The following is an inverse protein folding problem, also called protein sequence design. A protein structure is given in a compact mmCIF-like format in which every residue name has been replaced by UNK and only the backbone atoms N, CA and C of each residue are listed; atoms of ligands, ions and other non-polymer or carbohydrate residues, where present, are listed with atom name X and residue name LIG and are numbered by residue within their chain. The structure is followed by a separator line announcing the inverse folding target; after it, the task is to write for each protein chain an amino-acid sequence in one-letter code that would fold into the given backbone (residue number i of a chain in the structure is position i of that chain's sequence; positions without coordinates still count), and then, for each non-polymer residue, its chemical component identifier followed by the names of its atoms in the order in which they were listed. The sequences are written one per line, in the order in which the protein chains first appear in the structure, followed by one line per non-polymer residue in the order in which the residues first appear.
data_IF_408809670091
#
_entry.id   IF_408809670091
#
_cell.length_a   1.000
_cell.length_b   1.000
_cell.length_c   1.000
_cell.angle_alpha   90.00
_cell.angle_beta   90.00
_cell.angle_gamma   90.00
#
_symmetry.space_group_name_H-M   'P 1'
#
loop_
_entity.id
_entity.type
_entity.pdbx_description
1 polymer ?
#
# COMPACT_ATOMS: atom_id res chain seq x y z
N UNK A 1 7.17 33.02 -1.23
CA UNK A 1 6.60 31.29 -1.70
C UNK A 1 5.21 31.48 -2.17
N UNK A 2 5.06 30.61 -3.00
CA UNK A 2 3.75 30.68 -3.76
C UNK A 2 3.17 29.67 -2.73
N UNK A 3 1.64 30.12 -2.29
CA UNK A 3 1.04 29.34 -1.53
C UNK A 3 0.53 27.97 -2.22
N UNK A 4 0.71 27.07 -1.24
CA UNK A 4 0.67 25.98 -2.05
C UNK A 4 -1.08 25.56 -2.40
N UNK A 5 -2.19 26.42 -1.63
CA UNK A 5 -3.47 26.49 -1.92
C UNK A 5 -4.12 27.82 -2.15
N UNK A 6 -5.18 28.13 -2.67
CA UNK A 6 -6.16 29.13 -2.92
C UNK A 6 -7.52 29.06 -2.72
N UNK A 7 -8.24 29.69 -1.83
CA UNK A 7 -9.24 30.02 -1.39
C UNK A 7 -9.40 28.57 -0.59
N UNK A 8 -10.64 27.98 -0.91
CA UNK A 8 -11.11 26.51 -0.05
C UNK A 8 -10.74 25.70 -0.58
N UNK A 9 -9.21 26.00 -1.44
CA UNK A 9 -8.77 24.74 -2.08
C UNK A 9 -8.18 23.48 -1.05
N UNK A 10 -7.86 23.73 0.05
CA UNK A 10 -7.62 22.86 1.47
C UNK A 10 -8.34 21.94 1.80
N UNK A 11 -9.74 22.00 1.10
CA UNK A 11 -11.12 21.24 1.22
C UNK A 11 -10.83 19.98 0.57
N UNK A 12 -9.85 19.90 -0.22
CA UNK A 12 -10.09 18.77 -1.32
C UNK A 12 -9.14 17.86 -0.15
N UNK A 13 -8.19 17.78 0.61
CA UNK A 13 -7.39 16.71 0.78
C UNK A 13 -8.27 15.87 2.51
N UNK A 14 -9.03 17.14 3.28
CA UNK A 14 -9.99 17.33 4.39
C UNK A 14 -11.01 16.46 3.97
N UNK A 15 -11.32 16.53 2.93
CA UNK A 15 -12.83 16.29 2.78
C UNK A 15 -12.62 14.90 1.81
N UNK A 16 -11.66 14.29 1.32
CA UNK A 16 -10.64 12.74 1.06
C UNK A 16 -11.10 12.26 2.45
N UNK A 17 -10.03 12.45 3.38
CA UNK A 17 -9.53 11.73 4.66
C UNK A 17 -10.91 11.84 5.66
N UNK A 18 -12.22 12.67 5.88
CA UNK A 18 -12.56 12.47 6.57
C UNK A 18 -13.91 11.95 6.13
N UNK A 19 -13.99 11.54 4.64
CA UNK A 19 -15.08 10.47 3.88
C UNK A 19 -14.90 9.37 4.14
N UNK A 20 -13.40 9.18 3.94
CA UNK A 20 -13.02 7.68 4.01
C UNK A 20 -12.88 7.12 5.05
N UNK A 21 -13.05 8.22 6.57
CA UNK A 21 -13.36 7.52 7.61
C UNK A 21 -14.48 7.19 7.91
N UNK A 22 -15.15 8.36 7.81
CA UNK A 22 -16.79 8.47 7.66
C UNK A 22 -17.66 7.52 7.56
N UNK A 23 -16.62 6.72 5.67
CA UNK A 23 -17.42 5.41 5.09
C UNK A 23 -16.93 4.16 6.19
N UNK A 24 -15.83 4.23 6.38
CA UNK A 24 -15.33 2.97 6.83
C UNK A 24 -16.24 3.01 8.23
N UNK A 25 -16.28 3.76 9.40
CA UNK A 25 -17.04 3.92 10.84
C UNK A 25 -17.95 3.60 10.50
N UNK A 26 -18.99 3.72 9.54
CA UNK A 26 -20.77 3.85 8.89
C UNK A 26 -20.38 2.10 8.61
N UNK A 27 -20.09 2.00 7.46
CA UNK A 27 -19.85 0.34 7.18
C UNK A 27 -19.76 -0.94 8.29
N UNK A 28 -18.23 -0.62 8.67
CA UNK A 28 -18.35 -1.13 10.26
C UNK A 28 -19.14 -1.31 11.15
N UNK A 29 -19.95 -0.38 11.11
CA UNK A 29 -21.07 -0.20 12.31
C UNK A 29 -22.24 -1.00 11.77
N UNK A 30 -22.49 -1.16 10.55
CA UNK A 30 -23.76 -1.68 10.09
C UNK A 30 -23.41 -3.14 9.56
N UNK A 31 -22.21 -3.27 8.64
CA UNK A 31 -22.15 -4.78 8.68
C UNK A 31 -21.22 -5.66 9.80
N UNK A 32 -20.80 -4.90 10.44
CA UNK A 32 -20.14 -5.64 11.12
C UNK A 32 -18.59 -5.15 11.38
N UNK A 33 -17.51 -5.64 12.16
CA UNK A 33 -15.81 -5.47 12.54
C UNK A 33 -15.36 -5.52 11.54
N UNK A 34 -14.43 -4.75 11.18
CA UNK A 34 -13.43 -5.16 9.77
C UNK A 34 -14.53 -5.21 8.64
N UNK A 35 -15.59 -5.01 8.19
CA UNK A 35 -16.10 -5.70 7.09
C UNK A 35 -15.54 -4.96 5.72
N UNK A 36 -15.22 -3.34 6.14
CA UNK A 36 -14.82 -2.94 5.42
C UNK A 36 -13.27 -2.87 4.47
N UNK A 37 -12.28 -3.53 5.45
CA UNK A 37 -11.57 -3.70 5.10
C UNK A 37 -11.17 -5.24 4.58
N UNK A 38 -12.21 -6.34 4.90
CA UNK A 38 -11.47 -7.30 4.23
C UNK A 38 -12.21 -7.32 2.94
N UNK A 39 -13.58 -6.79 2.51
CA UNK A 39 -14.20 -6.35 1.47
C UNK A 39 -13.92 -5.66 0.39
N UNK A 40 -12.91 -5.98 -0.84
CA UNK A 40 -12.50 -4.84 -1.69
C UNK A 40 -13.39 -3.78 -2.56
N UNK A 41 -14.14 -5.09 -2.59
CA UNK A 41 -15.25 -3.72 -3.89
C UNK A 41 -15.94 -2.86 -2.84
N UNK A 42 -16.15 -3.34 -1.32
CA UNK A 42 -16.55 -1.85 -0.87
C UNK A 42 -15.89 -0.99 -0.92
N UNK A 43 -14.47 -0.91 -1.06
CA UNK A 43 -13.57 0.06 -0.77
C UNK A 43 -13.62 0.67 -1.82
N UNK A 44 -13.73 -0.29 -3.50
CA UNK A 44 -14.31 0.79 -4.48
C UNK A 44 -14.88 1.33 -4.82
N UNK A 45 -16.12 1.06 -4.43
CA UNK A 45 -17.67 1.27 -4.02
C UNK A 45 -17.50 2.82 -3.33
N UNK A 46 -16.76 3.38 -2.27
CA UNK A 46 -16.67 3.83 -1.49
C UNK A 46 -16.07 4.95 -2.12
N UNK A 47 -14.66 4.51 -2.39
CA UNK A 47 -13.77 5.37 -3.20
C UNK A 47 -14.94 6.29 -4.43
N UNK A 48 -15.22 5.71 -5.36
CA UNK A 48 -16.43 6.31 -6.57
C UNK A 48 -16.97 7.07 -5.64
N UNK A 49 -17.67 6.92 -4.79
CA UNK A 49 -18.83 8.04 -4.40
C UNK A 49 -18.29 9.05 -3.49
N UNK A 50 -16.97 9.01 -2.54
CA UNK A 50 -16.53 10.03 -2.17
C UNK A 50 -15.31 10.86 -3.42
N UNK A 51 -15.52 10.17 -4.81
CA UNK A 51 -14.70 10.95 -5.43
C UNK A 51 -15.74 11.73 -6.53
N UNK A 52 -17.10 11.31 -6.60
CA UNK A 52 -18.24 12.11 -7.09
C UNK A 52 -18.85 13.14 -6.05
N UNK A 53 -18.51 12.76 -4.94
CA UNK A 53 -18.79 13.70 -3.60
C UNK A 53 -17.95 15.00 -3.84
N UNK A 54 -16.79 14.51 -3.97
CA UNK A 54 -15.67 15.65 -3.92
C UNK A 54 -15.71 16.47 -5.44
N UNK A 55 -15.78 15.92 -6.18
CA UNK A 55 -16.49 16.54 -7.94
C UNK A 55 -17.53 17.42 -7.98
N UNK A 56 -18.88 16.89 -6.91
CA UNK A 56 -19.87 18.00 -6.84
C UNK A 56 -19.60 18.77 -5.90
N UNK A 57 -18.63 19.22 -4.73
CA UNK A 57 -18.32 20.13 -4.51
C UNK A 57 -17.43 20.85 -4.78
N UNK A 58 -16.33 19.96 -5.53
CA UNK A 58 -15.27 21.22 -6.43
C UNK A 58 -15.79 22.11 -7.53
N UNK A 59 -17.27 21.28 -8.50
CA UNK A 59 -17.41 22.13 -9.23
C UNK A 59 -18.73 22.97 -8.90
N UNK A 60 -19.19 23.22 -7.73
CA UNK A 60 -20.33 23.88 -6.99
C UNK A 60 -19.50 25.57 -6.41
N UNK A 61 -18.34 25.05 -5.89
CA UNK A 61 -17.39 26.29 -5.88
C UNK A 61 -16.57 26.48 -6.81
N UNK A 62 -16.03 25.97 -8.15
CA UNK A 62 -15.42 26.64 -8.96
C UNK A 62 -16.77 27.24 -10.26
N UNK A 63 -17.66 26.53 -10.32
CA UNK A 63 -18.69 26.99 -11.26
C UNK A 63 -19.24 28.05 -10.58
N UNK A 64 -19.82 28.25 -9.78
CA UNK A 64 -21.24 29.12 -8.66
C UNK A 64 -19.82 30.17 -8.59
N UNK A 65 -18.62 30.36 -7.53
CA UNK A 65 -17.83 31.38 -7.27
C UNK A 65 -17.50 31.80 -8.24
N UNK A 66 -17.49 31.75 -9.50
CA UNK A 66 -16.72 32.22 -10.78
C UNK A 66 -17.40 33.36 -11.77
N UNK A 67 -18.11 33.82 -11.27
CA UNK A 67 -18.88 34.61 -12.45
C UNK A 67 -18.24 35.75 -12.32
N UNK A 68 -17.97 36.52 -13.72
CA UNK A 68 -17.84 37.67 -13.73
C UNK A 68 -18.30 38.67 -13.27
N UNK A 69 -16.99 39.54 -12.54
CA UNK A 69 -17.81 40.79 -11.89
C UNK A 69 -16.77 41.89 -12.83
N UNK A 70 -18.19 42.82 -13.15
CA UNK A 70 -17.63 43.97 -13.84
C UNK A 70 -17.64 45.37 -12.60
N UNK A 71 -16.28 45.90 -12.64
CA UNK A 71 -16.32 47.25 -11.97
C UNK A 71 -17.14 48.19 -12.25
N UNK A 72 -17.97 48.88 -11.55
CA UNK A 72 -18.84 50.05 -12.40
C UNK A 72 -17.95 51.11 -12.58
N UNK A 73 -16.88 51.57 -11.92
CA UNK A 73 -15.87 52.38 -11.87
C UNK A 73 -14.54 52.32 -13.20
N UNK A 74 -14.43 51.51 -13.33
CA UNK A 74 -13.22 51.09 -14.39
C UNK A 74 -13.54 50.34 -15.56
N UNK A 75 -14.46 49.73 -15.50
CA UNK A 75 -15.10 48.69 -16.86
C UNK A 75 -14.34 47.31 -16.71
N UNK A 76 -13.33 47.40 -15.70
CA UNK A 76 -12.45 46.00 -15.86
C UNK A 76 -13.45 44.69 -15.59
N UNK A 77 -13.22 43.70 -16.07
CA UNK A 77 -14.02 42.60 -15.59
C UNK A 77 -12.69 41.64 -14.91
N UNK A 78 -13.23 41.40 -13.77
CA UNK A 78 -12.14 40.41 -13.09
C UNK A 78 -12.91 38.95 -13.08
N UNK A 79 -12.58 38.24 -12.65
CA UNK A 79 -12.75 36.35 -12.57
C UNK A 79 -11.94 36.17 -11.20
N UNK A 80 -12.42 35.77 -10.27
CA UNK A 80 -12.51 35.35 -8.60
C UNK A 80 -11.48 33.93 -9.20
N UNK A 81 -10.43 33.99 -8.54
CA UNK A 81 -9.30 32.62 -8.22
C UNK A 81 -10.22 31.12 -8.09
N UNK A 82 -10.08 30.22 -8.72
CA UNK A 82 -10.25 29.51 -8.44
C UNK A 82 -9.91 28.39 -7.42
N UNK A 83 -10.67 27.75 -6.42
CA UNK A 83 -10.32 27.09 -5.62
C UNK A 83 -9.53 25.85 -5.86
N UNK A 84 -8.10 25.75 -5.52
CA UNK A 84 -7.12 24.97 -5.91
C UNK A 84 -6.14 24.18 -5.03
N UNK A 85 -5.88 23.08 -5.11
CA UNK A 85 -4.95 22.29 -4.25
C UNK A 85 -3.84 22.03 -5.01
N UNK A 86 -2.46 22.28 -5.16
CA UNK A 86 -1.29 21.94 -4.99
C UNK A 86 -1.35 22.67 -6.92
N UNK A 87 -1.70 23.49 -7.07
CA UNK A 87 -2.23 24.50 -8.21
C UNK A 87 -3.34 24.00 -9.35
N UNK A 88 -3.69 22.94 -8.69
CA UNK A 88 -4.91 22.26 -9.29
C UNK A 88 -6.26 22.50 -8.79
N UNK A 89 -7.08 22.35 -9.64
CA UNK A 89 -8.68 23.08 -8.99
C UNK A 89 -9.59 21.38 -8.35
N UNK A 90 -9.84 21.95 -7.14
CA UNK A 90 -10.28 20.75 -6.57
C UNK A 90 -11.29 19.75 -7.41
N UNK A 91 -11.91 19.72 -8.47
CA UNK A 91 -12.56 18.78 -9.10
C UNK A 91 -11.51 18.10 -9.70
N UNK A 92 -10.24 18.47 -10.29
CA UNK A 92 -9.20 17.91 -10.62
C UNK A 92 -9.04 16.15 -10.07
N UNK A 93 -9.19 16.83 -8.33
CA UNK A 93 -8.49 15.82 -7.48
C UNK A 93 -9.62 14.86 -7.30
N UNK A 94 -11.03 15.04 -7.41
CA UNK A 94 -12.09 13.73 -7.27
C UNK A 94 -11.20 12.93 -8.75
N UNK A 95 -10.84 12.83 -9.59
CA UNK A 95 -10.12 11.99 -10.44
C UNK A 95 -9.16 11.01 -10.03
N UNK A 96 -7.88 12.06 -9.66
CA UNK A 96 -6.03 11.65 -9.48
C UNK A 96 -6.01 10.68 -8.37
N UNK A 97 -7.04 10.85 -7.05
CA UNK A 97 -7.07 10.46 -6.37
C UNK A 97 -7.84 8.88 -5.92
N UNK A 98 -8.59 8.91 -7.08
CA UNK A 98 -8.86 7.41 -7.35
C UNK A 98 -8.07 6.89 -7.95
N UNK A 99 -7.48 7.18 -9.20
CA UNK A 99 -6.26 6.84 -9.88
C UNK A 99 -5.40 6.41 -9.47
N UNK A 100 -4.89 7.19 -7.90
CA UNK A 100 -3.73 6.56 -7.12
C UNK A 100 -4.07 5.37 -6.85
N UNK A 101 -5.24 5.44 -5.87
CA UNK A 101 -5.85 4.28 -5.19
C UNK A 101 -5.91 2.96 -6.02
N UNK A 102 -6.44 3.01 -6.99
CA UNK A 102 -6.79 1.91 -7.98
C UNK A 102 -5.45 1.43 -8.65
N UNK A 103 -4.61 2.17 -8.72
CA UNK A 103 -2.76 2.25 -9.37
C UNK A 103 -2.25 1.38 -8.02
N UNK A 104 -2.40 1.60 -7.16
CA UNK A 104 -2.17 1.02 -5.97
C UNK A 104 -2.49 -0.48 -5.68
N UNK A 105 -3.57 -0.22 -5.37
CA UNK A 105 -4.69 -1.50 -5.55
C UNK A 105 -4.32 -2.72 -6.47
N UNK A 106 -4.20 -2.58 -7.66
CA UNK A 106 -3.57 -3.38 -8.95
C UNK A 106 -2.38 -3.65 -8.65
N UNK A 107 -1.26 -2.68 -8.37
CA UNK A 107 0.08 -2.94 -8.39
C UNK A 107 0.28 -3.72 -6.84
N UNK A 108 -0.85 -3.79 -5.75
CA UNK A 108 -0.65 -5.02 -4.67
C UNK A 108 -0.56 -6.07 -4.72
N UNK A 109 -2.18 -6.17 -5.80
CA UNK A 109 -2.89 -7.55 -6.17
C UNK A 109 -1.53 -8.45 -7.06
N UNK A 110 -1.14 -7.54 -8.00
CA UNK A 110 -0.12 -8.08 -8.87
C UNK A 110 1.37 -8.65 -7.88
N UNK A 111 1.35 -7.89 -6.94
CA UNK A 111 3.11 -8.50 -6.49
C UNK A 111 2.21 -9.67 -5.34
N UNK A 112 0.88 -9.57 -4.82
CA UNK A 112 0.44 -10.50 -3.76
C UNK A 112 0.35 -12.00 -4.88
N UNK A 113 -0.13 -11.78 -5.87
CA UNK A 113 -0.30 -12.87 -7.29
C UNK A 113 1.05 -13.28 -7.33
N UNK A 114 1.96 -12.32 -8.02
CA UNK A 114 3.26 -13.26 -8.47
C UNK A 114 3.99 -13.91 -7.09
N UNK A 115 3.85 -13.67 -5.41
CA UNK A 115 4.55 -14.11 -4.30
C UNK A 115 4.06 -15.62 -3.96
N UNK A 116 2.08 -15.14 -4.10
CA UNK A 116 1.71 -16.82 -4.21
C UNK A 116 2.31 -17.51 -5.41
N UNK A 117 2.29 -16.89 -6.53
CA UNK A 117 2.95 -18.30 -7.69
C UNK A 117 4.17 -18.74 -7.07
N UNK A 118 5.29 -18.15 -6.63
CA UNK A 118 6.63 -18.27 -6.11
C UNK A 118 6.54 -19.59 -4.98
N UNK A 119 5.49 -19.31 -4.25
CA UNK A 119 5.38 -19.81 -2.72
C UNK A 119 4.60 -21.49 -3.13
N UNK A 120 3.45 -21.05 -4.28
CA UNK A 120 3.39 -22.33 -4.81
C UNK A 120 4.40 -23.47 -5.61
N UNK A 121 4.93 -22.66 -6.10
CA UNK A 121 6.23 -23.52 -6.79
C UNK A 121 7.67 -22.79 -6.32
N UNK A 122 7.99 -23.40 -5.60
CA UNK A 122 9.46 -23.02 -5.18
C UNK A 122 10.55 -23.00 -5.93
N UNK A 123 11.64 -22.62 -6.02
CA UNK A 123 12.32 -23.10 -7.25
C UNK A 123 13.59 -22.97 -5.94
N UNK A 124 14.96 -23.58 -6.41
CA UNK A 124 15.95 -23.80 -5.67
C UNK A 124 16.54 -21.98 -5.72
N UNK A 125 17.34 -21.54 -4.91
CA UNK A 125 18.03 -20.11 -4.78
C UNK A 125 16.32 -18.35 -4.86
N UNK A 126 15.28 -19.43 -4.39
CA UNK A 126 14.14 -18.60 -4.05
C UNK A 126 14.70 -17.83 -2.37
N UNK A 127 14.62 -16.23 -2.39
CA UNK A 127 14.65 -15.73 -1.41
C UNK A 127 13.72 -15.07 -0.32
N UNK A 128 13.19 -15.95 0.69
CA UNK A 128 11.72 -15.59 1.36
C UNK A 128 11.99 -14.66 2.45
N UNK A 129 11.42 -13.52 2.77
CA UNK A 129 11.57 -12.59 3.29
C UNK A 129 10.46 -12.62 4.61
N UNK A 130 11.09 -13.10 6.02
CA UNK A 130 10.18 -13.86 7.07
C UNK A 130 10.51 -12.95 8.25
N UNK A 131 9.64 -12.94 9.10
CA UNK A 131 9.60 -12.80 10.84
C UNK A 131 10.06 -13.93 11.53
N UNK A 132 11.43 -14.19 11.95
CA UNK A 132 11.92 -15.20 12.64
C UNK A 132 11.20 -15.53 14.12
N UNK A 133 10.95 -14.14 14.67
CA UNK A 133 9.90 -14.71 15.83
C UNK A 133 9.34 -15.42 15.99
N UNK A 134 8.38 -15.45 14.54
CA UNK A 134 7.05 -16.62 14.80
C UNK A 134 7.14 -17.87 14.23
N UNK A 135 8.56 -18.13 13.39
CA UNK A 135 9.00 -19.09 13.13
C UNK A 135 9.77 -20.12 13.69
N UNK A 136 10.61 -19.17 14.49
CA UNK A 136 11.88 -19.98 15.62
C UNK A 136 11.26 -19.13 17.24
N UNK A 137 11.05 -20.57 18.24
CA UNK A 137 10.68 -20.21 19.49
C UNK A 137 11.26 -19.39 20.69
N UNK A 138 12.47 -19.28 19.89
CA UNK A 138 14.05 -18.07 20.79
C UNK A 138 14.53 -17.55 20.10
N UNK A 139 13.95 -16.30 19.59
CA UNK A 139 14.51 -15.61 18.50
C UNK A 139 14.75 -14.12 19.60
N UNK A 140 15.42 -13.31 19.07
CA UNK A 140 15.80 -11.97 19.85
C UNK A 140 14.38 -11.06 19.41
N UNK A 141 13.64 -10.52 20.67
CA UNK A 141 12.63 -9.58 20.54
C UNK A 141 12.75 -8.44 19.61
N UNK A 142 14.15 -7.77 19.28
CA UNK A 142 14.25 -6.59 19.00
C UNK A 142 14.75 -6.56 17.50
N UNK A 143 15.47 -8.08 17.24
CA UNK A 143 15.96 -8.46 15.88
C UNK A 143 15.21 -9.73 15.26
N UNK A 144 13.56 -9.84 14.19
CA UNK A 144 13.00 -10.18 14.43
C UNK A 144 12.66 -10.40 12.61
N UNK A 145 13.13 -9.71 11.55
CA UNK A 145 12.69 -10.01 10.42
C UNK A 145 14.46 -10.05 9.53
N UNK A 146 13.85 -11.59 9.13
CA UNK A 146 15.14 -11.82 8.19
C UNK A 146 15.05 -12.14 6.96
N UNK A 147 16.07 -13.15 5.83
CA UNK A 147 15.62 -13.90 5.11
C UNK A 147 15.94 -15.39 5.13
N UNK A 148 15.43 -16.39 4.42
CA UNK A 148 15.46 -17.46 4.20
C UNK A 148 15.72 -18.00 2.63
N UNK A 149 16.44 -19.36 2.16
CA UNK A 149 16.73 -19.30 0.91
C UNK A 149 16.48 -20.98 0.98
N UNK A 150 15.58 -20.72 -0.16
CA UNK A 150 15.85 -22.83 -0.78
C UNK A 150 17.08 -22.93 -1.18
N UNK A 151 16.90 -24.16 -0.85
CA UNK A 151 18.25 -24.81 -1.36
C UNK A 151 17.91 -26.05 -2.14
N UNK A 152 17.01 -26.80 -1.97
CA UNK A 152 16.21 -28.27 -2.49
C UNK A 152 15.07 -27.99 -2.48
N UNK A 153 14.03 -29.03 -3.62
CA UNK A 153 13.22 -28.98 -3.50
C UNK A 153 12.27 -30.41 -3.45
N UNK A 154 11.88 -30.73 -2.61
CA UNK A 154 11.85 -32.60 -3.17
C UNK A 154 10.07 -32.70 -2.97
N UNK A 155 9.61 -32.40 -4.07
CA UNK A 155 8.26 -32.61 -4.00
C UNK A 155 7.60 -31.52 -3.14
N UNK A 156 7.32 -31.99 -1.61
CA UNK A 156 6.26 -31.11 -1.10
C UNK A 156 6.96 -30.78 0.07
N UNK A 157 8.50 -31.38 0.05
CA UNK A 157 9.42 -30.41 1.18
C UNK A 157 10.56 -29.46 1.08
N UNK A 158 10.70 -28.63 1.11
CA UNK A 158 11.72 -27.63 0.78
C UNK A 158 12.87 -27.42 2.05
N UNK A 159 13.94 -27.45 1.20
CA UNK A 159 15.01 -27.39 2.54
C UNK A 159 15.27 -25.62 2.31
N UNK A 160 15.39 -25.25 3.49
CA UNK A 160 15.85 -23.76 3.62
C UNK A 160 16.94 -23.66 4.71
N UNK A 161 17.69 -22.46 4.12
CA UNK A 161 18.92 -21.74 5.25
C UNK A 161 18.33 -20.62 5.57
N UNK A 162 18.37 -20.39 7.16
CA UNK A 162 18.37 -18.62 7.61
C UNK A 162 19.46 -18.09 7.51
N UNK A 163 19.17 -16.59 6.90
CA UNK A 163 20.06 -15.44 7.11
C UNK A 163 21.02 -15.54 8.69
N UNK A 164 21.95 -15.24 8.37
CA UNK A 164 23.33 -14.77 9.80
C UNK A 164 22.64 -13.43 10.40
N UNK A 165 22.18 -12.99 9.45
CA UNK A 165 21.55 -11.56 9.80
C UNK A 165 20.56 -10.89 9.72
N UNK A 166 19.91 -10.53 11.14
CA UNK A 166 18.60 -10.61 11.55
C UNK A 166 18.45 -8.94 11.75
N UNK A 167 17.17 -8.33 11.70
CA UNK A 167 16.81 -6.54 11.46
C UNK A 167 15.84 -6.89 12.42
N UNK A 168 15.76 -5.27 13.13
CA UNK A 168 14.53 -4.58 13.80
C UNK A 168 13.19 -4.58 12.79
N UNK A 169 13.62 -4.09 12.02
CA UNK A 169 12.73 -3.85 10.57
C UNK A 169 12.89 -4.48 9.38
N UNK A 170 11.49 -4.49 8.44
CA UNK A 170 11.62 -4.85 7.25
C UNK A 170 12.09 -4.50 6.51
N UNK A 171 12.64 -3.02 6.84
CA UNK A 171 13.08 -2.46 5.43
C UNK A 171 14.72 -2.46 5.65
N UNK A 172 15.59 -3.05 6.47
CA UNK A 172 16.84 -3.66 6.56
C UNK A 172 16.53 -4.93 5.41
N UNK A 173 15.76 -5.79 5.59
CA UNK A 173 15.83 -7.16 4.65
C UNK A 173 15.27 -6.53 3.46
N UNK A 174 14.77 -5.49 3.05
CA UNK A 174 14.90 -4.94 1.48
C UNK A 174 15.72 -4.61 1.35
N UNK A 175 17.08 -3.86 2.28
CA UNK A 175 17.74 -2.77 1.28
C UNK A 175 18.56 -3.81 1.16
N UNK A 176 18.97 -5.14 1.69
CA UNK A 176 20.26 -6.36 1.40
C UNK A 176 19.53 -7.34 0.14
N UNK A 177 18.32 -7.06 0.29
CA UNK A 177 17.44 -7.91 -0.91
C UNK A 177 17.87 -6.50 -2.28
N UNK A 178 17.74 -5.62 -2.37
CA UNK A 178 18.09 -5.08 -3.23
C UNK A 178 19.49 -4.50 -3.84
N UNK A 179 20.48 -4.45 -2.46
CA UNK A 179 21.86 -4.30 -2.82
C UNK A 179 22.73 -5.95 -3.19
N UNK A 180 21.77 -7.20 -3.58
CA UNK A 180 22.17 -8.41 -4.32
C UNK A 180 22.90 -8.82 -2.84
N UNK A 181 23.11 -8.74 -1.91
CA UNK A 181 23.83 -9.33 -0.29
C UNK A 181 23.59 -10.35 -0.06
N UNK A 182 21.67 -10.32 0.23
CA UNK A 182 21.15 -11.48 0.25
C UNK A 182 21.13 -12.74 -0.80
N UNK A 183 21.83 -12.59 -2.37
CA UNK A 183 22.35 -13.39 -2.99
C UNK A 183 23.78 -14.09 -2.59
N UNK A 184 24.18 -13.56 -1.90
CA UNK A 184 26.08 -14.44 -1.47
C UNK A 184 25.18 -15.23 -0.47
N UNK A 185 26.13 -16.50 -0.77
CA UNK A 185 25.78 -17.71 0.11
C UNK A 185 26.13 -17.55 1.75
N UNK A 186 27.88 -16.73 1.50
CA UNK A 186 27.55 -16.06 3.25
C UNK A 186 26.91 -15.71 4.11
N UNK A 187 25.93 -14.75 3.19
CA UNK A 187 24.44 -14.33 4.05
C UNK A 187 23.95 -15.00 4.90
N UNK A 188 24.03 -16.85 4.40
CA UNK A 188 22.98 -17.81 5.08
C UNK A 188 23.81 -18.46 6.12
N UNK A 189 23.56 -19.17 7.05
CA UNK A 189 23.97 -19.92 8.23
C UNK A 189 23.93 -21.49 7.54
N UNK A 190 24.75 -21.88 8.35
CA UNK A 190 24.55 -23.56 8.10
C UNK A 190 23.70 -24.19 8.57
N UNK A 191 22.59 -23.79 8.91
CA UNK A 191 21.34 -24.56 9.55
C UNK A 191 20.22 -24.89 8.50
N UNK A 192 19.84 -25.70 8.16
CA UNK A 192 18.99 -25.90 7.70
C UNK A 192 17.76 -26.70 8.02
N UNK A 193 16.67 -26.03 7.65
CA UNK A 193 15.32 -26.32 8.38
C UNK A 193 14.54 -26.50 7.03
N UNK A 194 13.88 -27.82 7.31
CA UNK A 194 12.63 -28.47 6.19
C UNK A 194 11.77 -27.51 6.71
N UNK A 195 10.78 -27.40 6.15
CA UNK A 195 9.47 -26.69 5.59
C UNK A 195 8.44 -27.27 4.32
N UNK A 196 7.23 -27.48 4.32
CA UNK A 196 6.34 -27.82 3.47
C UNK A 196 6.23 -26.73 2.80
N UNK A 197 5.48 -26.67 1.64
CA UNK A 197 4.49 -25.62 0.86
C UNK A 197 3.53 -25.01 1.49
N UNK A 198 2.61 -26.34 2.30
CA UNK A 198 1.98 -25.92 2.92
C UNK A 198 1.93 -24.65 4.28
N UNK A 199 3.00 -25.25 4.92
CA UNK A 199 3.61 -24.56 5.66
C UNK A 199 3.83 -22.84 5.65
N UNK A 200 4.68 -23.29 4.70
CA UNK A 200 4.82 -21.66 3.60
C UNK A 200 3.85 -20.66 3.19
N UNK A 201 2.70 -21.51 2.89
CA UNK A 201 1.25 -20.73 2.37
C UNK A 201 0.71 -20.30 3.92
N UNK A 202 0.70 -21.28 5.00
CA UNK A 202 0.24 -19.99 5.87
C UNK A 202 1.41 -19.46 6.67
N UNK A 203 2.12 -19.20 6.70
CA UNK A 203 3.13 -18.44 7.04
C UNK A 203 2.80 -17.46 6.04
N UNK A 204 2.42 -17.14 5.03
CA UNK A 204 2.58 -15.96 3.98
C UNK A 204 0.75 -15.24 4.88
N UNK A 205 -0.08 -16.53 4.98
CA UNK A 205 -1.55 -15.87 5.40
C UNK A 205 -1.44 -15.15 6.83
N UNK A 206 -0.24 -15.64 7.33
CA UNK A 206 -0.59 -14.84 9.06
C UNK A 206 0.27 -14.01 8.78
N UNK A 207 0.96 -13.28 8.07
CA UNK A 207 1.98 -12.05 7.70
C UNK A 207 3.63 -12.90 7.88
N UNK A 208 3.60 -13.91 8.57
CA UNK A 208 5.36 -14.18 9.03
C UNK A 208 5.98 -14.50 7.76
N UNK A 209 5.74 -14.97 6.82
CA UNK A 209 6.27 -14.79 5.83
C UNK A 209 5.66 -13.42 4.62
N UNK A 210 6.25 -12.29 4.28
CA UNK A 210 6.00 -11.03 3.60
C UNK A 210 6.22 -10.78 2.17
N UNK A 211 7.24 -11.63 1.53
CA UNK A 211 8.12 -11.40 0.40
C UNK A 211 8.61 -12.60 0.05
N UNK A 212 8.53 -12.57 -1.30
CA UNK A 212 9.59 -13.76 -1.55
C UNK A 212 10.44 -13.09 -2.92
N UNK A 213 11.74 -13.10 -3.18
CA UNK A 213 12.01 -12.63 -4.13
C UNK A 213 12.94 -13.92 -5.09
N UNK A 214 12.89 -13.64 -6.38
CA UNK A 214 13.00 -14.78 -7.38
C UNK A 214 13.81 -13.98 -8.04
N UNK A 215 15.74 -14.47 -8.65
CA UNK A 215 16.11 -13.56 -9.83
C UNK A 215 15.65 -14.28 -10.91
#
# INVERSE_FOLDING_TARGET
MLPIWKGLGWLAPVIFVAAFVDVQMLIDGVMGEDFYQQNRWVKVFSLVAVALFVAAIGLWLNVRDRIWRVHSETGKKTRPPAHTFLFLPIEVWAVIVPCVFLANDYFQQEQESKTLGYIETPRVNDIYSVDFSKIFQNEDPIYKYGTMIVLTVEGNQIALKSSSHAYDGKRGVRKDLKNGTAAEASYYNNQVTQMTIRELLGYYKEGTLFAVHRE
#
